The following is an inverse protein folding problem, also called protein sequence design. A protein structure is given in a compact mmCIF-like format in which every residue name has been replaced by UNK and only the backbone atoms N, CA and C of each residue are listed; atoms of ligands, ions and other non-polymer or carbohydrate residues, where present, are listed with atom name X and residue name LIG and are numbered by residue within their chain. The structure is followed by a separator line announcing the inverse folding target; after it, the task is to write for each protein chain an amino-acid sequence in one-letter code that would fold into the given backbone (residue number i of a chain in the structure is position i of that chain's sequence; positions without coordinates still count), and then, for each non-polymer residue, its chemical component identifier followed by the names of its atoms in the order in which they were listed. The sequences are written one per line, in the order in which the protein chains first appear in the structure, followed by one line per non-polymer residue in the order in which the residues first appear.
data_IF_812017771776
#
_entry.id   IF_812017771776
#
_cell.length_a   1.000
_cell.length_b   1.000
_cell.length_c   1.000
_cell.angle_alpha   90.00
_cell.angle_beta   90.00
_cell.angle_gamma   90.00
#
_symmetry.space_group_name_H-M   'P 1'
#
loop_
_entity.id
_entity.type
_entity.pdbx_description
1 polymer ?
#
# COMPACT_ATOMS: atom_id res chain seq x y z
N UNK A 1 -22.47 16.00 -13.07
CA UNK A 1 -21.51 16.58 -13.94
C UNK A 1 -20.17 15.02 -14.22
N UNK A 2 -20.41 15.28 -15.24
CA UNK A 2 -19.43 14.01 -16.27
C UNK A 2 -17.90 13.86 -15.52
N UNK A 3 -18.04 13.37 -15.12
CA UNK A 3 -15.98 13.13 -14.95
C UNK A 3 -16.13 11.64 -14.35
N UNK A 4 -16.89 10.75 -14.20
CA UNK A 4 -16.54 9.22 -14.44
C UNK A 4 -16.26 8.59 -15.24
N UNK A 5 -14.71 7.28 -14.98
CA UNK A 5 -14.78 6.25 -16.07
C UNK A 5 -13.36 7.31 -17.19
N UNK A 6 -12.39 7.76 -16.17
CA UNK A 6 -11.24 7.75 -17.33
C UNK A 6 -10.15 6.88 -16.09
N UNK A 7 -9.89 5.83 -16.02
CA UNK A 7 -8.98 5.36 -15.03
C UNK A 7 -7.45 5.90 -15.56
N UNK A 8 -7.38 6.62 -16.44
CA UNK A 8 -6.13 7.32 -17.15
C UNK A 8 -6.28 8.44 -17.18
N UNK A 9 -4.52 8.94 -17.68
CA UNK A 9 -5.09 10.28 -17.96
C UNK A 9 -3.98 10.80 -18.97
N UNK A 10 -3.67 11.96 -19.61
CA UNK A 10 -2.83 11.88 -20.70
C UNK A 10 -1.55 13.29 -20.42
N UNK A 11 -0.72 13.16 -19.93
CA UNK A 11 0.28 13.82 -19.53
C UNK A 11 1.45 13.46 -20.15
N UNK A 12 2.16 14.97 -20.36
CA UNK A 12 3.19 14.68 -21.41
C UNK A 12 3.24 13.81 -22.76
N UNK A 13 2.62 13.91 -23.49
CA UNK A 13 2.17 13.27 -24.48
C UNK A 13 1.56 11.35 -24.57
N UNK A 14 1.98 11.40 -22.90
CA UNK A 14 1.81 9.79 -22.98
C UNK A 14 0.42 9.44 -22.15
N UNK A 15 -0.19 8.47 -22.22
CA UNK A 15 -1.43 8.64 -21.15
C UNK A 15 -0.83 7.22 -20.11
N UNK A 16 -1.27 7.70 -18.90
CA UNK A 16 -0.58 7.01 -17.81
C UNK A 16 -2.13 6.49 -17.05
N UNK A 17 -1.95 5.22 -15.73
CA UNK A 17 -2.80 4.92 -15.77
C UNK A 17 -3.33 6.06 -14.44
N UNK A 18 -4.41 6.82 -14.07
CA UNK A 18 -4.42 7.01 -12.70
C UNK A 18 -4.83 6.39 -11.78
N UNK A 19 -5.82 5.16 -12.26
CA UNK A 19 -6.69 4.31 -11.02
C UNK A 19 -7.90 5.01 -11.01
N UNK A 20 -8.90 4.61 -10.30
CA UNK A 20 -10.32 4.98 -9.93
C UNK A 20 -10.26 6.66 -9.24
N UNK A 21 -11.41 7.39 -9.13
CA UNK A 21 -11.30 8.81 -7.98
C UNK A 21 -11.28 8.40 -6.98
N UNK A 22 -11.70 7.17 -5.78
CA UNK A 22 -11.42 6.52 -5.03
C UNK A 22 -9.74 6.13 -4.84
N UNK A 23 -9.17 5.64 -5.88
CA UNK A 23 -7.58 5.49 -5.92
C UNK A 23 -6.84 6.63 -5.37
N UNK A 24 -7.47 7.90 -6.11
CA UNK A 24 -6.86 8.99 -6.26
C UNK A 24 -6.94 9.68 -4.98
N UNK A 25 -8.17 9.13 -4.07
CA UNK A 25 -8.13 10.09 -3.25
C UNK A 25 -7.39 9.31 -2.03
N UNK A 26 -7.66 8.34 -1.83
CA UNK A 26 -6.53 7.24 -1.14
C UNK A 26 -4.82 7.55 -1.12
N UNK A 27 -4.70 7.71 -2.24
CA UNK A 27 -3.28 8.30 -2.46
C UNK A 27 -3.05 9.36 -1.84
N UNK A 28 -3.74 10.27 -2.26
CA UNK A 28 -3.59 11.60 -1.83
C UNK A 28 -3.89 11.76 -0.18
N UNK A 29 -4.21 11.00 0.42
CA UNK A 29 -4.44 10.78 1.93
C UNK A 29 -2.86 10.06 2.45
N UNK A 30 -2.96 9.21 1.76
CA UNK A 30 -1.43 8.36 2.06
C UNK A 30 -0.50 9.13 2.08
N UNK A 31 -0.29 9.90 1.12
CA UNK A 31 1.06 10.12 0.68
C UNK A 31 1.23 11.69 1.86
N UNK A 32 -0.05 12.38 2.58
CA UNK A 32 0.33 13.36 3.28
C UNK A 32 1.12 12.76 4.47
N UNK A 33 -0.08 11.42 5.23
CA UNK A 33 0.77 10.77 5.99
C UNK A 33 2.67 10.41 5.96
N UNK A 34 2.46 9.96 4.94
CA UNK A 34 3.74 9.43 3.98
C UNK A 34 4.65 10.47 3.60
N UNK A 35 4.52 11.66 3.96
CA UNK A 35 4.90 12.62 3.86
C UNK A 35 6.01 13.03 5.18
N UNK A 36 5.49 12.68 6.52
CA UNK A 36 6.38 12.03 7.82
C UNK A 36 7.42 12.43 7.70
N UNK A 37 8.58 12.25 8.37
CA UNK A 37 10.34 11.99 8.21
C UNK A 37 10.73 10.91 8.61
N UNK A 38 9.82 10.61 9.92
CA UNK A 38 9.73 9.41 10.29
C UNK A 38 9.30 7.86 9.35
N UNK A 39 8.80 8.11 8.18
CA UNK A 39 8.30 7.29 7.40
C UNK A 39 8.79 7.53 5.70
N UNK A 40 10.18 8.08 5.54
CA UNK A 40 10.73 8.43 4.37
C UNK A 40 10.90 7.09 3.67
N UNK A 41 11.37 5.55 4.67
CA UNK A 41 11.03 4.75 3.81
C UNK A 41 10.49 3.97 3.21
N UNK A 42 8.91 4.34 3.96
CA UNK A 42 7.81 3.55 3.28
C UNK A 42 7.66 4.41 1.97
N UNK A 43 7.49 5.82 2.32
CA UNK A 43 7.13 6.87 1.14
C UNK A 43 8.15 6.40 -0.08
N UNK A 44 9.19 6.10 0.12
CA UNK A 44 10.20 5.52 -1.18
C UNK A 44 9.48 3.74 -1.67
N UNK A 45 8.84 3.20 -0.93
CA UNK A 45 8.90 2.47 -1.66
C UNK A 45 6.76 2.42 -2.10
N UNK A 46 6.15 3.12 -0.99
CA UNK A 46 4.73 3.71 -1.71
C UNK A 46 4.86 4.35 -3.21
N UNK A 47 5.88 5.53 -3.31
CA UNK A 47 5.99 6.16 -4.47
C UNK A 47 6.63 4.93 -5.94
N UNK A 48 7.73 4.08 -5.60
CA UNK A 48 8.10 2.95 -6.39
C UNK A 48 6.46 2.11 -6.45
N UNK A 49 5.40 1.44 -5.82
CA UNK A 49 4.74 1.26 -5.57
C UNK A 49 3.81 1.92 -7.30
N UNK A 50 3.51 3.28 -6.82
CA UNK A 50 2.73 4.08 -7.58
C UNK A 50 3.23 4.39 -8.99
N UNK A 51 4.85 4.36 -9.35
CA UNK A 51 5.40 3.83 -10.55
C UNK A 51 5.27 2.91 -11.37
N UNK A 52 5.17 1.75 -10.43
CA UNK A 52 4.69 0.40 -11.39
C UNK A 52 3.16 0.18 -11.56
N UNK A 53 2.89 1.13 -11.07
CA UNK A 53 1.37 0.98 -11.25
C UNK A 53 0.76 2.23 -12.49
N UNK A 54 0.91 3.67 -12.35
CA UNK A 54 0.76 4.53 -13.41
C UNK A 54 1.36 4.59 -14.50
N UNK A 55 3.04 4.24 -14.60
CA UNK A 55 3.68 4.65 -15.59
C UNK A 55 3.64 3.77 -16.87
N UNK A 56 3.60 4.64 -18.03
CA UNK A 56 3.27 3.52 -19.09
C UNK A 56 4.52 2.51 -19.78
N UNK A 57 5.56 3.18 -19.34
CA UNK A 57 6.84 2.47 -19.69
C UNK A 57 7.34 1.54 -18.96
N UNK A 58 7.18 1.35 -17.63
CA UNK A 58 7.37 0.17 -16.53
C UNK A 58 6.14 -0.61 -15.63
N UNK A 59 5.19 -0.31 -16.49
CA UNK A 59 3.97 -1.10 -15.81
C UNK A 59 3.83 -2.76 -15.26
N UNK A 60 4.08 -2.52 -13.96
CA UNK A 60 4.47 -4.16 -13.38
C UNK A 60 3.60 -3.93 -12.15
N UNK A 61 2.36 -4.91 -12.42
CA UNK A 61 1.28 -5.03 -11.58
C UNK A 61 1.91 -5.88 -10.17
N UNK A 62 2.71 -6.73 -10.28
CA UNK A 62 3.52 -7.79 -9.83
C UNK A 62 4.42 -7.03 -8.55
N UNK A 63 5.48 -6.27 -9.18
CA UNK A 63 6.24 -5.29 -8.05
C UNK A 63 5.64 -3.64 -8.11
N UNK A 64 4.15 -3.29 -8.37
CA UNK A 64 3.42 -2.72 -7.69
C UNK A 64 3.20 -2.97 -6.35
N UNK A 65 2.63 -4.57 -6.38
CA UNK A 65 1.92 -5.13 -5.13
C UNK A 65 2.93 -5.28 -4.53
N UNK A 66 4.66 -5.78 -4.66
CA UNK A 66 5.42 -5.90 -3.79
C UNK A 66 5.97 -4.74 -3.14
N UNK A 67 6.12 -3.48 -3.85
CA UNK A 67 6.23 -2.33 -3.46
C UNK A 67 5.45 -1.54 -2.58
N UNK A 68 4.02 -2.29 -2.80
CA UNK A 68 3.05 -1.44 -2.14
C UNK A 68 3.23 -2.11 -0.55
N UNK A 69 3.63 -3.45 -0.15
CA UNK A 69 3.82 -4.12 1.32
C UNK A 69 5.28 -3.90 1.22
N UNK A 70 5.96 -4.01 1.00
CA UNK A 70 7.33 -3.28 1.57
C UNK A 70 7.24 -1.49 2.02
N UNK A 71 6.14 -0.64 1.75
CA UNK A 71 5.43 0.27 2.36
C UNK A 71 5.13 -0.05 3.57
N UNK A 72 4.02 -0.99 3.46
CA UNK A 72 3.28 -1.47 5.20
C UNK A 72 4.38 -1.68 6.09
N UNK A 73 5.59 -2.52 5.43
CA UNK A 73 6.53 -3.21 6.37
C UNK A 73 7.36 -2.33 7.08
N UNK A 74 8.10 -1.20 5.97
CA UNK A 74 8.54 -0.43 6.55
C UNK A 74 7.88 0.85 7.57
N UNK A 75 6.54 1.06 7.45
CA UNK A 75 5.47 1.77 8.24
C UNK A 75 5.37 1.07 9.35
N UNK A 76 5.69 0.12 9.87
CA UNK A 76 5.20 -0.93 10.83
C UNK A 76 6.52 -1.08 11.55
N UNK A 77 7.28 -1.44 10.92
CA UNK A 77 8.30 -1.25 11.37
C UNK A 77 9.15 0.13 12.24
N UNK A 78 8.91 1.23 11.57
CA UNK A 78 9.10 2.49 12.17
C UNK A 78 8.41 3.22 12.97
N UNK A 79 7.31 2.35 13.16
CA UNK A 79 6.04 3.03 14.25
C UNK A 79 6.28 1.99 15.70
N UNK A 80 6.27 0.57 15.34
CA UNK A 80 5.62 -0.27 16.33
C UNK A 80 7.16 -1.00 17.10
N UNK A 81 7.60 -1.81 15.98
CA UNK A 81 8.70 -2.51 15.99
C UNK A 81 9.60 -2.65 14.77
N UNK A 82 11.21 -2.47 15.04
CA UNK A 82 12.01 -2.79 13.65
C UNK A 82 12.09 -4.41 13.33
N UNK A 83 11.40 -5.39 14.16
CA UNK A 83 11.41 -6.75 13.85
C UNK A 83 10.03 -6.73 12.90
N UNK A 84 9.13 -6.14 12.38
CA UNK A 84 8.16 -6.54 11.51
C UNK A 84 8.95 -7.30 10.10
N UNK A 85 9.67 -6.62 9.63
CA UNK A 85 10.57 -6.95 8.14
C UNK A 85 10.67 -8.55 8.65
N UNK A 86 11.36 -9.02 9.19
CA UNK A 86 11.72 -10.44 9.83
C UNK A 86 10.84 -11.23 10.28
N UNK A 87 9.56 -11.19 11.11
CA UNK A 87 8.55 -12.12 11.65
C UNK A 87 7.19 -11.04 11.25
N UNK A 88 6.64 -10.48 10.48
CA UNK A 88 5.73 -10.33 10.21
C UNK A 88 4.71 -10.33 10.70
N UNK A 89 4.02 -11.84 10.77
CA UNK A 89 2.73 -11.79 10.94
C UNK A 89 2.93 -12.19 12.67
N UNK A 90 3.86 -12.53 13.32
CA UNK A 90 4.51 -12.38 14.37
C UNK A 90 4.63 -11.20 15.42
N UNK A 91 4.96 -10.05 14.53
CA UNK A 91 5.10 -9.26 15.14
C UNK A 91 3.53 -7.92 15.55
N UNK A 92 2.87 -8.22 13.90
CA UNK A 92 1.45 -7.57 14.01
C UNK A 92 0.53 -8.04 14.75
N UNK A 93 0.99 -9.43 15.27
CA UNK A 93 -0.39 -9.71 15.83
C UNK A 93 0.00 -9.18 17.34
N UNK A 94 1.06 -8.94 18.10
CA UNK A 94 1.20 -8.01 19.25
C UNK A 94 0.41 -6.81 19.11
N UNK A 95 0.41 -6.37 17.95
CA UNK A 95 -0.71 -5.25 17.95
C UNK A 95 -1.96 -5.38 18.28
N UNK A 96 -2.57 -6.65 18.49
CA UNK A 96 -4.36 -6.90 18.62
C UNK A 96 -4.97 -6.46 19.77
N UNK A 97 -5.42 -5.93 19.75
CA UNK A 97 -6.69 -5.74 21.31
C UNK A 97 -7.07 -4.77 21.01
N UNK A 98 -7.55 -3.95 22.38
CA UNK A 98 -8.57 -2.83 22.26
C UNK A 98 -8.21 -1.60 22.74
N UNK A 99 -7.29 -1.27 22.85
CA UNK A 99 -6.60 0.02 23.62
C UNK A 99 -6.44 1.30 22.50
N UNK A 100 -5.63 2.00 23.06
CA UNK A 100 -6.02 3.19 21.48
C UNK A 100 -4.76 3.14 20.74
N UNK A 101 -3.67 2.45 21.17
CA UNK A 101 -2.56 2.21 20.17
C UNK A 101 -2.83 0.49 19.61
N UNK A 102 -3.55 -0.53 19.38
CA UNK A 102 -4.15 -1.71 19.00
C UNK A 102 -5.44 -1.67 18.00
N UNK A 103 -5.31 -2.05 17.06
CA UNK A 103 -6.23 -3.00 16.44
C UNK A 103 -6.94 -3.97 17.02
N UNK A 104 -8.34 -4.27 16.51
CA UNK A 104 -9.10 -5.59 16.03
C UNK A 104 -8.51 -6.50 15.26
N UNK A 105 -8.46 -7.64 15.96
CA UNK A 105 -7.72 -9.00 15.62
C UNK A 105 -8.17 -9.33 13.53
N UNK A 106 -9.40 -9.12 13.38
CA UNK A 106 -10.04 -9.52 11.86
C UNK A 106 -9.31 -8.37 11.07
N UNK A 107 -8.75 -7.07 11.69
CA UNK A 107 -8.09 -6.47 10.86
C UNK A 107 -6.47 -7.06 10.72
N UNK A 108 -6.73 -7.20 11.89
CA UNK A 108 -4.89 -7.92 11.24
C UNK A 108 -4.97 -8.98 10.42
N UNK A 109 -5.88 -9.80 10.81
CA UNK A 109 -6.19 -10.95 10.13
C UNK A 109 -5.57 -11.09 8.67
N UNK A 110 -6.67 -9.96 8.61
CA UNK A 110 -6.85 -9.45 6.95
C UNK A 110 -5.74 -8.67 6.16
N UNK A 111 -4.84 -7.68 6.87
CA UNK A 111 -3.42 -7.42 6.69
C UNK A 111 -2.50 -8.42 6.32
N UNK A 112 -2.33 -10.03 7.54
CA UNK A 112 -1.63 -11.06 6.99
C UNK A 112 -1.99 -11.69 5.43
N UNK A 113 -3.03 -12.00 5.46
CA UNK A 113 -3.52 -12.58 4.22
C UNK A 113 -3.10 -11.38 3.10
N UNK A 114 -3.08 -10.28 3.29
CA UNK A 114 -2.69 -9.60 2.10
C UNK A 114 -1.03 -9.52 2.20
N UNK A 115 -0.45 -9.24 2.89
CA UNK A 115 1.10 -9.78 2.89
C UNK A 115 1.69 -11.02 2.58
N UNK A 116 0.69 -12.06 2.81
CA UNK A 116 0.52 -13.68 2.08
C UNK A 116 0.72 -13.48 0.70
N UNK A 117 0.19 -12.39 -0.03
CA UNK A 117 -0.04 -12.40 -1.53
C UNK A 117 1.16 -12.18 -2.18
N UNK A 118 1.87 -11.09 -1.66
CA UNK A 118 3.26 -10.87 -2.22
C UNK A 118 4.21 -12.44 -2.09
N UNK A 119 4.13 -13.69 -1.05
CA UNK A 119 4.72 -14.74 -1.15
C UNK A 119 3.33 -15.97 -1.87
N UNK A 120 2.87 -15.91 -2.16
CA UNK A 120 2.17 -17.01 -3.19
C UNK A 120 2.52 -17.30 -4.30
N UNK A 121 3.00 -18.56 -4.52
CA UNK A 121 3.98 -18.63 -5.64
C UNK A 121 3.17 -18.79 -6.93
N UNK A 122 1.88 -18.47 -7.10
CA UNK A 122 1.27 -18.03 -8.36
C UNK A 122 1.65 -16.89 -8.96
N UNK A 123 1.93 -15.85 -8.93
CA UNK A 123 2.09 -14.71 -9.14
C UNK A 123 2.68 -13.28 -8.91
N UNK A 124 2.91 -13.48 -7.88
CA UNK A 124 3.95 -11.74 -7.27
C UNK A 124 5.01 -12.53 -7.04
N UNK A 125 5.51 -13.52 -6.26
CA UNK A 125 6.93 -14.06 -5.56
C UNK A 125 7.89 -14.64 -7.12
N UNK A 126 7.07 -15.11 -7.84
CA UNK A 126 7.78 -16.21 -9.43
C UNK A 126 6.57 -16.11 -10.14
N UNK A 127 7.31 -15.22 -11.45
CA UNK A 127 6.64 -14.91 -12.64
C UNK A 127 6.32 -16.61 -12.79
N UNK A 128 5.09 -16.78 -13.39
CA UNK A 128 4.42 -18.54 -13.61
C UNK A 128 4.84 -18.67 -15.07
N UNK A 129 5.46 -19.52 -15.23
CA UNK A 129 5.69 -20.06 -16.98
C UNK A 129 4.25 -20.09 -17.94
N UNK A 130 2.89 -20.00 -17.05
CA UNK A 130 1.83 -20.07 -17.40
C UNK A 130 0.76 -19.77 -16.59
N UNK A 131 0.02 -19.17 -17.20
CA UNK A 131 -1.66 -18.54 -16.26
C UNK A 131 -2.09 -18.02 -15.50
N UNK A 132 -1.28 -17.38 -14.38
CA UNK A 132 -1.74 -16.48 -13.23
C UNK A 132 -0.85 -15.42 -13.20
N UNK A 133 -1.31 -14.34 -14.18
CA UNK A 133 -0.83 -13.26 -14.17
C UNK A 133 -1.59 -12.32 -13.32
N UNK A 134 -1.13 -11.77 -11.91
CA UNK A 134 -1.47 -10.24 -11.32
C UNK A 134 -2.26 -9.06 -11.64
N UNK A 135 -3.36 -9.36 -12.01
CA UNK A 135 -4.22 -8.10 -12.69
C UNK A 135 -3.68 -6.35 -11.97
N UNK A 136 -3.72 -5.30 -13.22
CA UNK A 136 -3.84 -4.28 -12.74
C UNK A 136 -5.45 -4.10 -11.40
N UNK A 137 -6.22 -4.66 -11.44
CA UNK A 137 -7.52 -4.20 -10.65
C UNK A 137 -7.02 -4.60 -9.25
N UNK A 138 -6.16 -6.01 -8.93
CA UNK A 138 -5.51 -6.62 -8.01
C UNK A 138 -4.38 -5.89 -7.61
N UNK A 139 -4.02 -5.27 -8.38
CA UNK A 139 -2.62 -4.19 -8.04
C UNK A 139 -3.34 -2.64 -7.37
N UNK A 140 -4.33 -2.51 -7.78
CA UNK A 140 -4.77 -1.06 -7.71
C UNK A 140 -5.89 -1.21 -6.23
N UNK A 141 -6.43 -2.94 -5.97
CA UNK A 141 -7.14 -2.97 -4.58
C UNK A 141 -6.01 -3.13 -3.71
N UNK A 142 -4.80 -3.43 -3.76
CA UNK A 142 -3.86 -3.81 -3.04
C UNK A 142 -3.17 -2.11 -2.63
N UNK A 143 -2.82 -1.85 -3.41
CA UNK A 143 -2.53 -0.45 -3.76
C UNK A 143 -3.21 0.73 -2.25
N UNK A 144 -4.50 0.53 -2.50
CA UNK A 144 -5.47 1.26 -2.23
C UNK A 144 -5.63 0.14 -0.61
N UNK A 145 -6.09 -0.42 -0.14
CA UNK A 145 -5.69 -1.10 0.80
C UNK A 145 -4.74 -0.81 1.75
N UNK A 146 -3.01 -0.65 1.15
CA UNK A 146 -2.39 -0.65 1.71
C UNK A 146 -1.74 0.87 2.26
N UNK A 147 -2.40 1.81 1.07
CA UNK A 147 -2.68 3.11 1.60
C UNK A 147 -3.50 3.54 3.12
N UNK A 148 -4.50 2.80 2.55
CA UNK A 148 -5.21 3.23 4.44
C UNK A 148 -4.94 2.39 5.46
N UNK A 149 -4.42 1.55 5.32
CA UNK A 149 -3.19 1.08 6.41
C UNK A 149 -2.36 1.47 7.06
N UNK A 150 -1.54 2.37 6.17
CA UNK A 150 -0.53 3.17 6.48
C UNK A 150 -1.33 4.32 7.13
N UNK A 151 -2.24 5.06 6.80
CA UNK A 151 -2.98 5.93 7.20
C UNK A 151 -3.33 5.56 9.09
N UNK A 152 -4.31 4.64 9.01
CA UNK A 152 -4.77 4.18 9.99
C UNK A 152 -3.78 3.34 11.18
N UNK A 153 -2.58 2.95 10.99
CA UNK A 153 -1.93 3.03 12.01
C UNK A 153 -0.88 4.15 11.98
N UNK A 154 -0.65 4.85 11.30
CA UNK A 154 -0.23 6.18 11.75
C UNK A 154 -1.18 6.85 13.11
N UNK A 155 -2.73 6.99 12.34
CA UNK A 155 -3.59 7.71 13.32
C UNK A 155 -4.13 7.36 14.49
N UNK A 156 -3.46 5.65 14.69
CA UNK A 156 -3.42 4.87 15.82
C UNK A 156 -2.52 5.70 16.85
N UNK A 157 -1.50 6.27 16.68
CA UNK A 157 -0.66 7.07 17.32
C UNK A 157 -0.42 8.18 17.45
N UNK A 158 -0.88 8.93 16.43
CA UNK A 158 -1.05 10.59 15.96
C UNK A 158 -2.28 10.92 15.72
N UNK A 159 -2.61 11.69 16.58
CA UNK A 159 -4.19 11.93 16.01
C UNK A 159 -3.58 13.38 15.23
N UNK A 160 -4.87 14.36 14.84
CA UNK A 160 -5.03 15.11 13.91
C UNK A 160 -4.05 16.78 13.87
N UNK A 161 -3.62 16.68 14.92
CA UNK A 161 -2.32 18.09 15.19
C UNK A 161 -1.24 18.19 13.87
N UNK A 162 -0.37 17.51 13.49
CA UNK A 162 0.78 16.90 12.63
C UNK A 162 0.53 16.56 11.54
N UNK A 163 -0.48 16.74 10.67
CA UNK A 163 -0.73 16.78 9.03
C UNK A 163 -1.36 17.93 8.97
N UNK A 164 -0.64 19.16 7.85
CA UNK A 164 -0.80 20.21 7.73
C UNK A 164 -1.99 20.09 6.50
N UNK A 165 -3.35 20.32 6.33
CA UNK A 165 -4.39 20.62 5.53
C UNK A 165 -3.60 21.18 3.89
#
# INVERSE_FOLDING_TARGET
MASEYVGFEFKDGQFARRGYSKTQTTINKSNQVLAAPKLKIARKHYNKALKYFQSKEIQDAENSIKEAICALEATLNNLFSPNVASNFSKEVLKLVGGDENQAPRPLIDAMIKIYGYRNSASGVAHAPAEGLKVTFKEAELVLNLIGDYITYFYDLLYTDDEIPF
#
